data_IF_536588739706
#
_entry.id   IF_536588739706
#
_cell.length_a   1.000
_cell.length_b   1.000
_cell.length_c   1.000
_cell.angle_alpha   90.00
_cell.angle_beta   90.00
_cell.angle_gamma   90.00
#
_symmetry.space_group_name_H-M   'P 1'
#
loop_
_entity.id
_entity.type
_entity.pdbx_description
1 polymer ?
#
# COMPACT_ATOMS: atom_id res chain seq x y z
N UNK A 1 19.04 16.40 39.66
CA UNK A 1 19.54 16.68 38.11
C UNK A 1 20.15 15.59 37.71
N UNK A 2 20.89 15.08 37.68
CA UNK A 2 21.33 13.96 37.13
C UNK A 2 20.71 12.79 36.47
N UNK A 3 19.48 12.68 37.16
CA UNK A 3 18.98 11.50 37.08
C UNK A 3 18.23 11.76 35.20
N UNK A 4 17.77 12.55 35.19
CA UNK A 4 17.12 12.99 34.26
C UNK A 4 17.94 13.40 33.11
N UNK A 5 19.00 13.64 33.00
CA UNK A 5 20.40 13.29 32.06
C UNK A 5 20.63 11.80 31.67
N UNK A 6 20.81 10.74 32.88
CA UNK A 6 21.09 9.58 32.31
C UNK A 6 19.87 8.65 31.32
N UNK A 7 18.39 9.69 31.98
CA UNK A 7 17.17 8.98 31.18
C UNK A 7 17.35 9.50 29.90
N UNK A 8 17.33 10.54 29.84
CA UNK A 8 17.32 11.48 28.66
C UNK A 8 18.76 10.64 27.12
N UNK A 9 19.82 10.38 27.82
CA UNK A 9 20.71 9.27 26.87
C UNK A 9 20.05 8.22 26.86
N UNK A 10 20.16 7.37 27.53
CA UNK A 10 19.23 6.27 27.38
C UNK A 10 18.18 6.30 25.93
N UNK A 11 17.14 7.26 26.56
CA UNK A 11 16.16 6.77 25.62
C UNK A 11 17.02 7.67 24.03
N UNK A 12 18.00 7.69 23.86
CA UNK A 12 18.37 8.22 22.68
C UNK A 12 19.32 7.09 22.57
N UNK A 13 19.71 6.46 22.95
CA UNK A 13 20.63 5.09 22.70
C UNK A 13 19.64 4.10 22.08
N UNK A 14 18.29 4.25 23.16
CA UNK A 14 17.21 2.86 22.71
C UNK A 14 16.95 3.46 20.88
N UNK A 15 16.86 4.99 20.54
CA UNK A 15 15.57 5.45 19.59
C UNK A 15 17.45 5.22 18.29
N UNK A 16 18.73 5.08 18.49
CA UNK A 16 19.64 4.87 17.50
C UNK A 16 19.29 3.46 17.43
N UNK A 17 19.23 2.33 18.35
CA UNK A 17 19.48 1.30 18.58
C UNK A 17 17.94 0.36 17.84
N UNK A 18 17.33 0.80 17.67
CA UNK A 18 15.62 0.79 17.39
C UNK A 18 15.79 1.21 15.73
N UNK A 19 16.48 1.99 15.38
CA UNK A 19 16.91 2.83 14.05
C UNK A 19 17.72 1.93 13.16
N UNK A 20 18.83 1.58 13.90
CA UNK A 20 19.66 0.67 13.46
C UNK A 20 18.60 -1.00 13.16
N UNK A 21 18.47 -1.41 13.77
CA UNK A 21 17.46 -2.53 13.98
C UNK A 21 15.95 -2.38 12.77
N UNK A 22 15.70 -1.16 12.49
CA UNK A 22 14.60 -1.46 11.40
C UNK A 22 14.89 -0.89 10.44
N UNK A 23 16.12 -0.37 9.78
CA UNK A 23 16.96 0.30 8.38
C UNK A 23 16.74 -0.71 7.69
N UNK A 24 17.41 -2.24 7.54
CA UNK A 24 17.49 -3.02 7.02
C UNK A 24 15.99 -3.57 6.46
N UNK A 25 15.21 -3.45 7.67
CA UNK A 25 13.81 -4.05 7.00
C UNK A 25 12.37 -3.11 6.14
N UNK A 26 13.06 -1.76 6.41
CA UNK A 26 12.35 -0.99 5.79
C UNK A 26 11.47 -0.92 4.45
N UNK A 27 13.12 -1.54 3.24
CA UNK A 27 12.51 -1.55 1.93
C UNK A 27 11.83 -2.77 2.04
N UNK A 28 11.65 -3.84 2.74
CA UNK A 28 10.55 -5.20 3.02
C UNK A 28 9.28 -4.97 3.66
N UNK A 29 9.29 -4.03 4.65
CA UNK A 29 7.95 -3.41 5.02
C UNK A 29 7.21 -2.84 3.52
N UNK A 30 8.16 -1.66 2.96
CA UNK A 30 7.83 -1.05 2.05
C UNK A 30 6.85 -1.74 0.98
N UNK A 31 7.50 -2.66 0.46
CA UNK A 31 7.34 -3.48 -0.36
C UNK A 31 6.13 -4.68 -0.48
N UNK A 32 5.60 -5.19 1.17
CA UNK A 32 4.79 -5.80 1.65
C UNK A 32 3.42 -5.09 1.50
N UNK A 33 3.59 -3.49 2.22
CA UNK A 33 2.47 -2.29 2.06
C UNK A 33 2.18 -2.58 0.50
N UNK A 34 3.27 -2.33 -0.60
CA UNK A 34 2.89 -2.22 -2.02
C UNK A 34 2.15 -3.10 -2.47
N UNK A 35 2.29 -4.80 -1.97
CA UNK A 35 1.98 -5.66 -2.46
C UNK A 35 0.33 -5.54 -2.08
N UNK A 36 0.09 -5.32 -0.44
CA UNK A 36 -1.34 -5.36 -0.11
C UNK A 36 -2.60 -4.15 -1.03
N UNK A 37 -2.02 -3.33 -0.75
CA UNK A 37 -2.52 -2.03 -2.07
C UNK A 37 -2.49 -2.59 -3.62
N UNK A 38 -1.33 -3.20 -4.04
CA UNK A 38 -2.24 -3.68 -4.95
C UNK A 38 -3.29 -4.80 -5.06
N UNK A 39 -3.04 -5.86 -4.55
CA UNK A 39 -3.91 -6.90 -4.11
C UNK A 39 -5.18 -6.10 -3.92
N UNK A 40 -5.12 -5.36 -3.20
CA UNK A 40 -6.73 -4.60 -2.61
C UNK A 40 -7.60 -4.27 -3.79
N UNK A 41 -7.00 -3.45 -4.92
CA UNK A 41 -6.67 -2.79 -5.96
C UNK A 41 -6.95 -3.75 -7.04
N UNK A 42 -6.98 -4.76 -7.24
CA UNK A 42 -7.30 -6.06 -7.75
C UNK A 42 -8.01 -6.69 -7.12
N UNK A 43 -8.58 -6.25 -6.00
CA UNK A 43 -9.91 -7.29 -5.55
C UNK A 43 -11.30 -6.63 -6.20
N UNK A 44 -10.68 -4.91 -5.89
CA UNK A 44 -12.01 -4.04 -6.03
C UNK A 44 -12.58 -3.97 -7.74
N UNK A 45 -11.37 -4.29 -8.52
CA UNK A 45 -11.62 -4.19 -10.13
C UNK A 45 -11.77 -5.27 -10.61
N UNK A 46 -11.58 -6.55 -10.17
CA UNK A 46 -11.66 -7.56 -10.46
C UNK A 46 -13.20 -8.11 -11.37
N UNK A 47 -14.30 -7.62 -11.01
CA UNK A 47 -15.07 -8.01 -11.41
C UNK A 47 -15.84 -7.00 -12.31
N UNK A 48 -14.68 -5.67 -12.58
CA UNK A 48 -14.96 -5.09 -14.02
C UNK A 48 -14.11 -5.48 -14.75
N UNK A 49 -13.40 -6.38 -14.74
CA UNK A 49 -12.01 -7.11 -15.62
C UNK A 49 -12.72 -8.58 -15.88
N UNK A 50 -14.20 -8.89 -15.54
CA UNK A 50 -14.77 -10.30 -15.59
C UNK A 50 -14.35 -11.43 -14.75
N UNK A 51 -13.74 -10.90 -13.59
CA UNK A 51 -12.99 -11.88 -12.76
C UNK A 51 -14.30 -12.19 -11.41
N UNK A 52 -14.63 -13.06 -11.25
CA UNK A 52 -15.80 -13.09 -10.42
C UNK A 52 -14.92 -12.58 -8.73
N UNK A 53 -15.56 -11.89 -7.89
CA UNK A 53 -15.02 -11.30 -6.81
C UNK A 53 -16.43 -11.58 -5.62
N UNK A 54 -15.74 -12.63 -4.54
CA UNK A 54 -16.61 -12.97 -3.07
C UNK A 54 -17.06 -11.71 -2.33
N UNK A 55 -15.82 -10.89 -2.70
CA UNK A 55 -15.92 -9.36 -1.79
C UNK A 55 -16.80 -8.44 -2.63
N UNK A 56 -16.85 -8.24 -3.66
CA UNK A 56 -17.81 -7.48 -5.17
C UNK A 56 -18.77 -6.70 -4.37
N UNK A 57 -19.80 -7.20 -3.66
CA UNK A 57 -20.73 -6.73 -3.11
C UNK A 57 -20.09 -5.63 -1.93
N UNK A 58 -19.07 -5.95 -1.52
CA UNK A 58 -18.66 -5.06 -0.25
C UNK A 58 -17.85 -3.73 -0.64
N UNK A 59 -17.28 -4.44 -1.91
CA UNK A 59 -15.80 -3.08 -2.69
C UNK A 59 -16.21 -2.38 -3.67
N UNK A 60 -18.00 -2.71 -4.15
CA UNK A 60 -18.27 -1.81 -5.40
C UNK A 60 -17.96 0.13 -4.86
N UNK A 61 -18.90 0.10 -3.65
CA UNK A 61 -18.73 1.63 -3.52
C UNK A 61 -17.49 2.18 -3.06
N UNK A 62 -16.13 1.42 -3.69
CA UNK A 62 -14.93 1.86 -3.16
C UNK A 62 -14.35 2.41 -4.48
N UNK A 63 -15.03 1.73 -6.09
CA UNK A 63 -14.72 1.80 -7.11
C UNK A 63 -14.78 3.04 -7.58
N UNK A 64 -15.49 4.18 -7.25
CA UNK A 64 -15.35 5.44 -8.06
C UNK A 64 -14.68 6.43 -6.73
N UNK A 65 -14.11 6.02 -5.81
CA UNK A 65 -12.62 6.61 -4.76
C UNK A 65 -11.49 6.38 -4.93
N UNK A 66 -11.43 5.45 -5.75
CA UNK A 66 -10.36 4.39 -6.14
C UNK A 66 -9.64 4.49 -7.18
N UNK A 67 -10.98 5.11 -8.33
CA UNK A 67 -10.77 5.05 -10.16
C UNK A 67 -9.70 6.26 -10.27
N UNK A 68 -9.12 7.28 -9.78
CA UNK A 68 -8.51 8.12 -9.69
C UNK A 68 -6.81 7.55 -9.12
N UNK A 69 -7.00 6.46 -8.79
CA UNK A 69 -5.51 5.38 -8.07
C UNK A 69 -5.12 4.76 -9.23
N UNK A 70 -6.74 4.63 -10.23
CA UNK A 70 -6.13 3.12 -11.06
C UNK A 70 -5.12 3.56 -12.78
N UNK A 71 -5.36 4.79 -12.28
CA UNK A 71 -4.03 4.79 -14.13
C UNK A 71 -2.36 4.44 -13.45
N UNK A 72 -1.66 4.77 -12.29
CA UNK A 72 -0.93 4.22 -11.31
C UNK A 72 -0.61 2.99 -11.43
N UNK A 73 -2.07 2.30 -10.93
CA UNK A 73 -2.27 0.66 -10.46
C UNK A 73 -2.30 -0.12 -11.70
N UNK A 74 -2.63 0.38 -12.59
CA UNK A 74 -2.74 -0.62 -13.88
C UNK A 74 -1.24 -0.39 -14.70
N UNK A 75 -0.47 0.67 -14.33
CA UNK A 75 0.75 0.61 -15.16
C UNK A 75 1.30 -0.37 -14.17
N UNK A 76 1.75 -0.07 -13.14
CA UNK A 76 2.49 -0.75 -12.20
C UNK A 76 2.19 -2.06 -12.02
N UNK A 77 1.30 -2.97 -12.99
CA UNK A 77 1.02 -4.32 -13.05
C UNK A 77 1.56 -4.60 -14.50
N UNK A 78 1.73 -4.04 -15.02
CA UNK A 78 2.20 -3.64 -16.44
C UNK A 78 1.03 -4.09 -17.59
N UNK A 79 0.20 -3.70 -17.27
CA UNK A 79 -0.65 -3.73 -18.39
C UNK A 79 -0.40 -2.49 -19.48
N UNK A 80 -0.81 -2.73 -20.74
CA UNK A 80 -0.19 -1.64 -21.82
C UNK A 80 -1.65 -1.01 -21.99
N UNK A 81 -2.79 -1.13 -21.81
CA UNK A 81 -3.90 -0.23 -21.75
C UNK A 81 -4.68 -0.57 -20.54
N UNK A 82 -5.79 0.27 -20.10
CA UNK A 82 -7.08 -0.22 -19.22
C UNK A 82 -7.73 -1.30 -19.37
N UNK A 83 -7.62 -2.34 -18.61
CA UNK A 83 -8.77 -3.57 -18.64
C UNK A 83 -9.90 -3.33 -19.00
N UNK A 84 -10.41 -2.07 -18.30
CA UNK A 84 -11.71 -1.30 -18.52
C UNK A 84 -12.65 -1.06 -19.48
N UNK A 85 -13.31 -1.71 -19.90
CA UNK A 85 -13.70 -1.66 -21.66
C UNK A 85 -14.41 -0.12 -21.35
N UNK A 86 -15.19 0.45 -20.25
CA UNK A 86 -16.06 1.62 -20.06
C UNK A 86 -15.44 2.55 -19.49
N UNK A 87 -14.24 2.54 -19.46
CA UNK A 87 -13.61 3.62 -18.43
C UNK A 87 -12.07 3.85 -19.36
N UNK A 88 -11.74 4.77 -19.67
CA UNK A 88 -10.61 5.36 -20.73
C UNK A 88 -9.69 5.87 -19.55
N UNK A 89 -8.45 4.72 -18.91
CA UNK A 89 -7.99 5.58 -18.33
C UNK A 89 -6.34 6.20 -18.66
N UNK A 90 -6.27 6.35 -20.50
CA UNK A 90 -5.54 6.47 -21.36
C UNK A 90 -6.13 6.62 -22.90
#
# INVERSE_FOLDING_TARGET
>A
MQIKKIKAWWDKANHFAEEAYNAPYRSAIARAKREEDDLFMLLVFSEMMGVPNPASYYTMELQPLLLERFHDWHIRMGMEKSPLDHFKCC
#
